data_IF_323956669132
#
_entry.id   IF_323956669132
#
_cell.length_a   1.000
_cell.length_b   1.000
_cell.length_c   1.000
_cell.angle_alpha   90.00
_cell.angle_beta   90.00
_cell.angle_gamma   90.00
#
_symmetry.space_group_name_H-M   'P 1'
#
loop_
_entity.id
_entity.type
_entity.pdbx_description
1 polymer ?
#
# COMPACT_ATOMS: atom_id res chain seq x y z
N UNK A 1 -15.29 -11.39 -21.57
CA UNK A 1 -16.95 -11.65 -21.11
C UNK A 1 -17.30 -11.59 -19.97
N UNK A 2 -16.35 -12.81 -19.07
CA UNK A 2 -16.69 -13.91 -18.25
C UNK A 2 -16.83 -12.86 -16.73
N UNK A 3 -16.24 -11.77 -16.51
CA UNK A 3 -16.46 -10.91 -16.11
C UNK A 3 -17.68 -10.35 -15.30
N UNK A 4 -18.56 -10.22 -15.60
CA UNK A 4 -20.15 -9.92 -15.56
C UNK A 4 -20.97 -10.79 -14.91
N UNK A 5 -20.28 -12.14 -14.92
CA UNK A 5 -20.83 -13.25 -13.96
C UNK A 5 -20.68 -12.96 -12.52
N UNK A 6 -19.43 -12.36 -12.27
CA UNK A 6 -19.12 -12.47 -11.10
C UNK A 6 -19.46 -10.82 -10.32
N UNK A 7 -20.05 -10.12 -11.06
CA UNK A 7 -20.54 -8.95 -10.35
C UNK A 7 -21.67 -8.89 -9.43
N UNK A 8 -21.95 -8.59 -8.91
CA UNK A 8 -23.17 -8.53 -7.92
C UNK A 8 -24.10 -7.79 -8.68
N UNK A 9 -25.14 -8.13 -8.56
CA UNK A 9 -26.27 -7.40 -9.32
C UNK A 9 -27.16 -6.56 -9.02
N UNK A 10 -27.25 -6.29 -7.59
CA UNK A 10 -27.73 -5.23 -6.52
C UNK A 10 -26.28 -4.11 -6.23
N UNK A 11 -25.36 -4.22 -7.13
CA UNK A 11 -24.28 -3.03 -6.79
C UNK A 11 -24.67 -1.73 -7.37
N UNK A 12 -24.77 -1.06 -6.60
CA UNK A 12 -24.79 0.59 -7.13
C UNK A 12 -24.34 1.04 -8.57
N UNK A 13 -25.26 1.70 -9.39
CA UNK A 13 -25.19 2.22 -10.65
C UNK A 13 -23.66 2.98 -10.68
N UNK A 14 -22.86 3.41 -11.50
CA UNK A 14 -22.10 4.05 -12.15
C UNK A 14 -22.77 5.76 -12.42
N UNK A 15 -21.92 6.97 -12.82
CA UNK A 15 -22.31 7.94 -13.51
C UNK A 15 -23.37 7.97 -14.74
N UNK A 16 -23.52 6.69 -15.57
CA UNK A 16 -23.86 6.00 -16.52
C UNK A 16 -25.56 5.53 -16.20
N UNK A 17 -25.75 5.84 -14.63
CA UNK A 17 -26.98 4.96 -14.11
C UNK A 17 -27.57 3.39 -14.57
N UNK A 18 -26.15 2.28 -15.11
CA UNK A 18 -26.45 1.11 -15.47
C UNK A 18 -25.71 0.47 -14.57
N UNK A 19 -26.87 -0.82 -13.66
CA UNK A 19 -25.69 -2.08 -12.58
C UNK A 19 -25.68 -2.82 -13.38
N UNK A 20 -25.12 -4.00 -12.51
CA UNK A 20 -24.55 -5.08 -13.07
C UNK A 20 -26.31 -5.91 -13.90
N UNK A 21 -27.33 -5.59 -12.91
CA UNK A 21 -28.36 -6.48 -13.45
C UNK A 21 -29.09 -6.08 -14.40
N UNK A 22 -29.22 -4.84 -15.02
CA UNK A 22 -29.39 -4.16 -16.26
C UNK A 22 -28.42 -4.93 -17.32
N UNK A 23 -26.83 -4.69 -17.36
CA UNK A 23 -26.32 -5.65 -18.15
C UNK A 23 -26.35 -7.21 -18.36
N UNK A 24 -27.37 -7.90 -17.27
CA UNK A 24 -27.75 -9.02 -17.23
C UNK A 24 -28.96 -9.30 -18.29
N UNK A 25 -29.54 -8.55 -17.72
CA UNK A 25 -31.06 -8.79 -18.40
C UNK A 25 -30.80 -8.19 -19.76
N UNK A 26 -30.43 -6.94 -20.39
CA UNK A 26 -30.17 -6.78 -21.46
C UNK A 26 -29.46 -7.07 -22.40
N UNK A 27 -28.99 -7.62 -22.44
CA UNK A 27 -27.46 -8.70 -22.65
C UNK A 27 -28.04 -8.88 -24.41
N UNK A 28 -28.84 -9.29 -24.56
CA UNK A 28 -29.55 -10.21 -25.88
C UNK A 28 -29.18 -8.93 -26.78
N UNK A 29 -29.44 -7.58 -26.60
CA UNK A 29 -30.03 -6.40 -27.16
C UNK A 29 -28.45 -5.75 -27.31
N UNK A 30 -28.00 -5.35 -26.37
CA UNK A 30 -26.87 -4.77 -25.74
C UNK A 30 -25.03 -5.50 -26.13
N UNK A 31 -24.98 -6.66 -25.99
CA UNK A 31 -23.95 -7.31 -26.27
C UNK A 31 -23.06 -6.47 -27.59
N UNK A 32 -23.24 -6.59 -28.53
CA UNK A 32 -22.33 -5.90 -29.64
C UNK A 32 -21.84 -4.82 -29.38
N UNK A 33 -22.70 -3.82 -29.18
CA UNK A 33 -22.06 -2.53 -28.70
C UNK A 33 -21.34 -2.46 -27.43
N UNK A 34 -21.22 -2.82 -26.56
CA UNK A 34 -20.47 -3.61 -25.23
C UNK A 34 -19.19 -4.09 -26.21
N UNK A 35 -19.17 -4.74 -26.36
CA UNK A 35 -17.80 -5.81 -27.10
C UNK A 35 -17.42 -4.79 -28.25
N UNK A 36 -17.77 -4.04 -29.24
CA UNK A 36 -17.46 -2.80 -29.85
C UNK A 36 -16.53 -1.46 -29.23
N UNK A 37 -17.26 -1.59 -27.84
CA UNK A 37 -16.18 -0.25 -26.85
C UNK A 37 -15.31 -0.69 -26.58
N UNK A 38 -15.22 -2.07 -25.96
CA UNK A 38 -14.01 -2.63 -25.61
C UNK A 38 -13.06 -2.60 -26.66
N UNK A 39 -13.45 -2.97 -27.46
CA UNK A 39 -12.69 -3.71 -28.61
C UNK A 39 -11.87 -2.35 -29.17
N UNK A 40 -12.57 -1.01 -29.77
CA UNK A 40 -12.26 0.20 -29.27
C UNK A 40 -11.20 1.06 -28.84
N UNK A 41 -11.89 0.38 -27.55
CA UNK A 41 -10.51 0.90 -26.49
C UNK A 41 -9.39 0.08 -26.46
N UNK A 42 -9.37 -1.17 -26.66
CA UNK A 42 -8.11 -1.90 -27.19
C UNK A 42 -7.63 -1.88 -28.04
N UNK A 43 -7.64 -1.08 -28.97
CA UNK A 43 -7.44 -0.56 -30.36
C UNK A 43 -6.86 0.66 -30.26
N UNK A 44 -7.31 1.92 -30.14
CA UNK A 44 -7.08 3.15 -29.77
C UNK A 44 -6.33 3.34 -28.67
N UNK A 45 -6.44 2.97 -27.66
CA UNK A 45 -6.21 3.11 -25.95
C UNK A 45 -6.81 4.40 -26.00
N UNK A 46 -8.20 4.84 -26.31
CA UNK A 46 -9.26 6.08 -25.70
C UNK A 46 -10.76 5.15 -24.95
N UNK A 47 -10.38 5.98 -23.97
CA UNK A 47 -11.78 5.51 -23.21
C UNK A 47 -13.26 6.28 -23.88
N UNK A 48 -13.90 6.18 -24.01
CA UNK A 48 -15.46 6.96 -24.29
C UNK A 48 -15.56 7.88 -23.52
N UNK A 49 -16.11 9.35 -23.86
CA UNK A 49 -16.30 10.48 -23.22
C UNK A 49 -17.47 10.13 -21.71
N UNK A 50 -17.27 10.10 -20.53
CA UNK A 50 -17.93 10.06 -19.86
C UNK A 50 -17.61 8.38 -18.47
N UNK A 51 -17.40 7.53 -19.68
CA UNK A 51 -17.28 6.10 -19.28
C UNK A 51 -16.01 5.80 -17.88
N UNK A 52 -15.21 7.21 -17.66
CA UNK A 52 -13.85 7.07 -16.66
C UNK A 52 -14.47 8.23 -15.52
N UNK A 53 -15.66 8.23 -15.83
CA UNK A 53 -16.22 9.14 -14.51
C UNK A 53 -16.60 8.11 -13.79
N UNK A 54 -16.42 9.11 -12.17
CA UNK A 54 -16.52 8.24 -11.00
C UNK A 54 -17.47 9.12 -9.96
N UNK A 55 -18.59 8.87 -9.33
CA UNK A 55 -19.13 9.20 -8.44
C UNK A 55 -17.96 8.83 -6.96
N UNK A 56 -18.45 9.45 -5.99
CA UNK A 56 -17.55 9.48 -4.70
C UNK A 56 -19.35 9.54 -3.87
N UNK A 57 -19.11 8.55 -3.21
CA UNK A 57 -20.33 8.61 -2.30
C UNK A 57 -19.36 8.08 -0.78
N UNK A 58 -19.83 9.70 -0.11
CA UNK A 58 -19.11 9.74 1.31
C UNK A 58 -20.00 8.55 2.23
N UNK A 59 -19.12 7.71 2.74
CA UNK A 59 -20.05 6.41 4.00
C UNK A 59 -19.53 7.20 5.35
N UNK A 60 -20.02 7.34 6.51
CA UNK A 60 -19.69 8.04 7.47
C UNK A 60 -19.02 6.38 8.32
N UNK A 61 -17.90 6.87 8.63
CA UNK A 61 -17.02 5.81 9.30
C UNK A 61 -17.95 6.14 11.02
N UNK A 62 -18.22 6.31 11.73
CA UNK A 62 -19.11 6.36 12.81
C UNK A 62 -20.12 7.25 13.11
N UNK A 63 -21.14 7.17 14.24
CA UNK A 63 -21.93 8.00 14.22
C UNK A 63 -22.02 9.47 14.27
N UNK A 64 -20.72 10.00 14.70
CA UNK A 64 -20.27 11.39 14.73
C UNK A 64 -20.18 11.81 13.42
N UNK A 65 -19.99 11.76 12.43
CA UNK A 65 -18.84 12.51 10.97
C UNK A 65 -19.04 13.89 10.86
N UNK A 66 -17.94 13.86 11.60
CA UNK A 66 -18.14 15.75 11.16
C UNK A 66 -17.19 16.37 10.58
N UNK A 67 -15.78 15.78 10.21
CA UNK A 67 -14.72 16.00 9.05
C UNK A 67 -14.13 15.06 8.15
N UNK A 68 -14.07 15.73 7.01
CA UNK A 68 -13.81 14.62 5.96
C UNK A 68 -13.59 13.12 6.26
N UNK A 69 -12.43 13.12 7.68
CA UNK A 69 -11.05 12.03 7.64
C UNK A 69 -12.14 11.45 8.35
N UNK A 70 -13.88 11.75 8.82
CA UNK A 70 -14.28 10.50 9.51
C UNK A 70 -15.74 9.57 8.25
N UNK A 71 -15.42 10.47 6.86
CA UNK A 71 -15.86 9.27 5.89
C UNK A 71 -15.19 8.58 5.20
N UNK A 72 -15.43 7.66 4.93
CA UNK A 72 -14.95 6.64 3.76
C UNK A 72 -14.98 6.93 2.25
N UNK A 73 -14.68 7.34 1.48
CA UNK A 73 -14.90 7.88 0.18
C UNK A 73 -15.29 6.35 -0.51
N UNK A 74 -16.37 6.37 -1.54
CA UNK A 74 -16.40 4.95 -2.08
C UNK A 74 -16.21 5.54 -3.31
N UNK A 75 -16.03 4.69 -4.34
CA UNK A 75 -15.66 5.03 -6.21
C UNK A 75 -16.90 4.62 -6.60
N UNK A 76 -18.06 4.92 -6.90
CA UNK A 76 -19.21 4.42 -8.17
C UNK A 76 -18.80 4.52 -9.41
N UNK A 77 -18.91 3.61 -10.03
CA UNK A 77 -18.23 3.41 -11.66
C UNK A 77 -19.06 3.06 -11.80
N UNK A 78 -18.74 3.11 -13.98
CA UNK A 78 -19.85 2.78 -14.61
C UNK A 78 -19.00 1.13 -15.77
N UNK A 79 -20.09 0.49 -15.23
CA UNK A 79 -20.17 -1.14 -15.07
C UNK A 79 -19.14 -1.38 -16.35
N UNK A 80 -19.07 -0.77 -17.66
CA UNK A 80 -18.10 -1.04 -18.50
C UNK A 80 -16.86 -1.02 -18.24
N UNK A 81 -16.27 0.27 -17.51
CA UNK A 81 -14.86 0.62 -17.32
C UNK A 81 -14.90 -0.47 -15.89
N UNK A 82 -15.49 -0.93 -15.38
CA UNK A 82 -15.46 -2.19 -14.46
C UNK A 82 -14.92 -3.14 -15.31
N UNK A 83 -15.44 -3.62 -16.54
CA UNK A 83 -15.25 -4.73 -17.32
C UNK A 83 -13.95 -4.45 -17.89
N UNK A 84 -13.57 -3.10 -18.20
CA UNK A 84 -12.07 -2.91 -18.95
C UNK A 84 -11.12 -3.10 -17.71
N UNK A 85 -11.26 -2.39 -16.79
CA UNK A 85 -10.08 -2.22 -15.43
C UNK A 85 -9.64 -3.61 -15.02
N UNK A 86 -10.83 -4.82 -14.56
CA UNK A 86 -10.35 -5.76 -14.21
C UNK A 86 -10.22 -7.08 -15.84
N UNK A 87 -10.17 -6.65 -16.44
CA UNK A 87 -9.68 -7.48 -17.97
C UNK A 87 -8.08 -6.93 -18.27
N UNK A 88 -7.70 -5.70 -17.71
CA UNK A 88 -6.83 -5.09 -17.60
C UNK A 88 -5.79 -6.03 -16.68
N UNK A 89 -6.31 -6.24 -15.48
CA UNK A 89 -6.26 -6.36 -14.41
C UNK A 89 -5.72 -7.59 -14.24
N UNK A 90 -6.50 -8.70 -14.66
CA UNK A 90 -6.07 -10.26 -15.12
C UNK A 90 -4.87 -10.04 -15.88
N UNK A 91 -4.79 -9.37 -16.83
CA UNK A 91 -3.58 -9.43 -17.65
C UNK A 91 -2.19 -9.09 -16.65
N UNK A 92 -2.41 -7.93 -16.42
CA UNK A 92 -1.28 -7.86 -15.40
C UNK A 92 -0.89 -8.70 -14.14
N UNK A 93 -2.12 -9.68 -13.70
CA UNK A 93 -2.35 -10.69 -12.37
C UNK A 93 -1.09 -11.78 -12.66
N UNK A 94 -1.16 -12.40 -14.16
CA UNK A 94 -0.52 -13.45 -14.98
C UNK A 94 1.02 -13.35 -14.65
N UNK A 95 1.05 -12.60 -14.69
CA UNK A 95 2.79 -11.25 -14.70
C UNK A 95 3.53 -11.31 -13.54
N UNK A 96 2.37 -11.00 -12.39
CA UNK A 96 3.08 -10.77 -11.17
C UNK A 96 3.93 -11.56 -9.93
N UNK A 97 3.78 -12.82 -9.98
CA UNK A 97 4.58 -13.93 -9.66
C UNK A 97 6.11 -13.92 -9.72
N UNK A 98 6.21 -13.55 -11.49
CA UNK A 98 7.93 -13.64 -11.74
C UNK A 98 8.37 -12.13 -11.51
N UNK A 99 7.41 -11.00 -11.06
CA UNK A 99 8.07 -9.62 -11.36
C UNK A 99 8.21 -9.16 -9.85
N UNK A 100 7.26 -9.66 -8.95
CA UNK A 100 7.33 -9.31 -7.70
C UNK A 100 8.29 -9.60 -6.93
N UNK A 101 8.74 -9.49 -6.33
CA UNK A 101 10.17 -9.23 -5.40
C UNK A 101 9.34 -10.57 -4.34
N UNK A 102 10.21 -11.31 -3.62
CA UNK A 102 9.84 -12.27 -2.73
C UNK A 102 9.18 -11.59 -1.21
N UNK A 103 9.46 -10.25 -0.97
CA UNK A 103 9.29 -9.25 0.42
C UNK A 103 7.76 -8.89 0.01
N UNK A 104 7.21 -8.57 -0.91
CA UNK A 104 5.98 -8.30 -1.17
C UNK A 104 4.93 -9.07 -1.23
N UNK A 105 4.03 -9.18 -0.26
CA UNK A 105 3.00 -10.05 -0.20
C UNK A 105 1.53 -9.84 -0.44
N UNK A 106 1.73 -8.52 -0.82
CA UNK A 106 0.29 -8.29 -0.76
C UNK A 106 -0.45 -8.58 -2.53
N UNK A 107 -1.35 -8.76 -2.66
CA UNK A 107 -2.68 -8.82 -3.98
C UNK A 107 -1.42 -10.11 -4.97
N UNK A 108 -0.50 -10.95 -4.65
CA UNK A 108 0.04 -11.88 -4.68
C UNK A 108 -0.49 -12.95 -4.96
N UNK A 109 -1.27 -14.11 -6.10
CA UNK A 109 -1.25 -15.27 -6.13
C UNK A 109 -0.59 -16.34 -5.33
N UNK A 110 -0.72 -16.77 -4.60
CA UNK A 110 -0.34 -17.79 -3.26
C UNK A 110 0.66 -17.14 -2.17
N UNK A 111 0.79 -15.83 -2.12
CA UNK A 111 1.47 -14.95 -0.95
C UNK A 111 0.11 -14.86 0.03
N UNK A 112 0.22 -15.20 1.49
CA UNK A 112 -0.28 -14.90 2.59
C UNK A 112 0.44 -13.82 3.56
N UNK A 113 -0.36 -12.66 3.87
CA UNK A 113 -0.29 -11.70 4.83
C UNK A 113 0.57 -12.82 5.98
N UNK A 114 -0.34 -13.77 6.63
CA UNK A 114 0.28 -14.47 7.67
C UNK A 114 1.50 -14.93 7.51
N UNK A 115 2.47 -14.83 6.63
CA UNK A 115 3.75 -15.37 6.43
C UNK A 115 4.83 -13.65 7.00
N UNK A 116 4.18 -12.76 6.28
CA UNK A 116 4.61 -11.33 6.65
C UNK A 116 4.91 -11.36 8.45
N UNK A 117 3.24 -11.44 8.41
CA UNK A 117 3.07 -11.50 9.95
C UNK A 117 4.31 -12.48 11.07
N UNK A 118 3.58 -13.71 10.70
CA UNK A 118 4.93 -14.47 11.34
C UNK A 118 6.71 -14.26 11.21
N UNK A 119 6.95 -13.81 10.07
CA UNK A 119 8.12 -13.15 9.52
C UNK A 119 8.21 -12.22 11.14
N UNK A 120 7.54 -11.07 10.62
CA UNK A 120 7.78 -10.08 11.80
C UNK A 120 7.64 -10.19 13.03
N UNK A 121 7.17 -11.13 13.56
CA UNK A 121 7.20 -11.77 14.96
C UNK A 121 8.58 -12.60 15.62
N UNK A 122 8.67 -13.23 14.35
CA UNK A 122 10.23 -14.13 14.69
C UNK A 122 11.02 -13.23 14.59
N UNK A 123 11.49 -12.20 13.87
CA UNK A 123 12.40 -11.09 14.39
C UNK A 123 12.28 -10.59 15.41
N UNK A 124 10.96 -9.92 15.96
CA UNK A 124 10.82 -8.97 16.72
C UNK A 124 11.27 -10.48 18.41
N UNK A 125 11.16 -11.43 18.18
CA UNK A 125 11.69 -12.45 19.02
C UNK A 125 12.94 -12.35 19.09
N UNK A 126 13.74 -12.78 18.13
CA UNK A 126 15.19 -12.71 17.54
C UNK A 126 16.25 -11.73 18.16
N UNK A 127 15.41 -10.47 17.94
CA UNK A 127 16.23 -8.89 18.47
C UNK A 127 16.20 -9.14 19.94
N UNK A 128 15.02 -10.21 20.95
CA UNK A 128 15.21 -10.15 22.40
C UNK A 128 15.78 -11.05 23.04
N UNK A 129 16.03 -12.27 21.83
CA UNK A 129 17.13 -13.50 22.66
C UNK A 129 18.67 -12.44 22.84
N UNK A 130 19.21 -12.97 24.13
CA UNK A 130 20.32 -13.14 24.80
C UNK A 130 21.59 -13.55 23.37
N UNK A 131 21.47 -14.59 22.71
CA UNK A 131 22.48 -15.01 22.03
C UNK A 131 22.07 -14.63 20.76
N UNK A 132 21.44 -13.68 20.32
CA UNK A 132 21.73 -13.11 18.93
C UNK A 132 22.53 -12.10 19.02
N UNK A 133 23.39 -12.38 17.68
CA UNK A 133 24.66 -12.01 17.74
C UNK A 133 24.51 -10.64 17.08
N UNK A 134 23.64 -10.36 15.69
CA UNK A 134 23.53 -9.40 14.93
C UNK A 134 22.94 -7.74 15.25
N UNK A 135 23.97 -7.10 15.83
CA UNK A 135 22.96 -5.42 16.01
C UNK A 135 22.07 -4.88 14.40
N UNK A 136 21.21 -5.07 14.91
CA UNK A 136 20.16 -5.05 13.81
C UNK A 136 18.59 -3.78 14.06
N UNK A 137 18.09 -3.62 13.73
CA UNK A 137 17.55 -2.73 13.21
C UNK A 137 16.06 -3.47 12.40
N UNK A 138 14.69 -2.69 12.51
CA UNK A 138 13.34 -2.86 12.08
C UNK A 138 12.66 -1.63 12.19
N UNK A 139 12.69 -1.33 10.57
CA UNK A 139 11.84 0.42 10.36
C UNK A 139 10.41 0.08 9.87
N UNK A 140 10.04 0.21 10.98
CA UNK A 140 8.08 0.50 10.08
C UNK A 140 8.05 1.72 9.23
N UNK A 141 7.25 1.83 8.40
CA UNK A 141 6.99 3.06 7.61
C UNK A 141 5.93 3.06 7.21
N UNK A 142 5.30 4.01 7.73
CA UNK A 142 3.80 4.33 7.13
C UNK A 142 3.67 5.41 5.99
N UNK A 143 3.07 5.43 5.23
CA UNK A 143 3.10 6.02 3.96
C UNK A 143 1.69 6.97 3.88
N UNK A 144 2.27 8.34 3.89
CA UNK A 144 0.53 9.16 3.86
C UNK A 144 -0.22 8.95 2.72
N UNK A 145 -1.05 8.51 2.72
CA UNK A 145 -2.16 8.53 1.36
C UNK A 145 -1.55 7.83 0.49
N UNK A 146 -0.84 6.60 0.19
CA UNK A 146 -0.15 5.95 -0.46
C UNK A 146 -1.08 5.95 -1.91
N UNK A 147 -2.10 5.38 -1.96
CA UNK A 147 -2.99 5.14 -3.16
C UNK A 147 -3.10 6.35 -3.84
N UNK A 148 -3.53 8.04 -3.12
CA UNK A 148 -3.64 8.96 -3.68
C UNK A 148 -2.13 10.02 -4.07
N UNK A 149 -1.12 9.62 -3.64
CA UNK A 149 0.17 10.09 -3.74
C UNK A 149 1.01 9.78 -5.15
N UNK A 150 0.23 8.37 -5.43
CA UNK A 150 1.57 7.78 -6.33
C UNK A 150 1.61 8.84 -7.55
N UNK A 151 2.71 8.98 -8.50
CA UNK A 151 3.13 9.73 -9.21
C UNK A 151 2.23 8.26 -10.87
N UNK A 152 1.80 8.89 -12.12
CA UNK A 152 1.56 8.10 -12.69
C UNK A 152 2.45 7.46 -13.90
N UNK A 153 3.54 8.67 -14.13
CA UNK A 153 4.50 8.46 -14.78
C UNK A 153 5.96 7.55 -13.75
N UNK A 154 5.79 6.97 -12.35
CA UNK A 154 5.81 6.60 -12.11
C UNK A 154 5.46 5.17 -12.43
N UNK A 155 4.38 4.95 -11.80
CA UNK A 155 3.78 3.39 -12.73
C UNK A 155 3.99 2.87 -14.29
N UNK A 156 4.15 3.94 -14.64
CA UNK A 156 4.14 3.68 -16.41
C UNK A 156 5.64 3.42 -16.74
N UNK A 157 7.01 3.83 -15.95
CA UNK A 157 7.79 3.67 -15.95
C UNK A 157 8.33 2.29 -15.92
N UNK A 158 7.65 1.71 -14.43
CA UNK A 158 7.73 0.36 -13.35
C UNK A 158 7.28 -0.38 -14.60
N UNK A 159 5.77 -0.29 -15.48
CA UNK A 159 5.63 -1.18 -16.51
C UNK A 159 6.39 -1.37 -17.90
N UNK A 160 6.97 -0.36 -18.05
CA UNK A 160 7.80 -0.60 -19.55
C UNK A 160 8.91 -0.99 -19.09
N UNK A 161 9.76 -0.92 -17.68
CA UNK A 161 11.11 -1.92 -17.36
C UNK A 161 11.21 -3.23 -17.44
N UNK A 162 9.53 -3.54 -17.16
CA UNK A 162 8.95 -4.65 -16.96
C UNK A 162 8.76 -5.79 -18.31
N UNK A 163 8.87 -4.82 -19.19
CA UNK A 163 8.46 -5.47 -20.82
C UNK A 163 7.06 -5.29 -21.05
N UNK A 164 6.43 -4.93 -20.52
CA UNK A 164 4.89 -4.00 -20.95
C UNK A 164 5.01 -3.26 -22.27
N UNK A 165 3.79 -3.93 -23.37
CA UNK A 165 4.06 -3.01 -24.90
C UNK A 165 3.89 -1.41 -24.28
N UNK A 166 4.19 -0.48 -25.62
CA UNK A 166 4.26 0.72 -25.17
C UNK A 166 2.65 0.94 -25.30
N UNK A 167 1.85 -0.41 -26.11
CA UNK A 167 0.33 -0.26 -26.42
C UNK A 167 -0.11 -0.34 -25.03
N UNK A 168 0.07 -1.28 -23.78
CA UNK A 168 -0.22 -1.85 -22.65
C UNK A 168 -0.44 -0.44 -21.80
N UNK A 169 1.10 0.43 -22.36
CA UNK A 169 1.38 1.49 -20.82
C UNK A 169 0.35 2.49 -21.83
N UNK A 170 -0.68 2.46 -22.52
CA UNK A 170 -0.98 4.10 -23.08
C UNK A 170 -2.15 3.56 -22.19
N UNK A 171 -2.78 1.87 -22.88
CA UNK A 171 -4.12 1.50 -21.78
C UNK A 171 -4.02 1.85 -20.63
N UNK A 172 -3.28 1.13 -20.10
CA UNK A 172 -2.96 1.88 -18.60
C UNK A 172 -2.95 3.45 -18.27
N UNK A 173 -2.38 4.06 -18.63
CA UNK A 173 -2.12 5.49 -19.13
C UNK A 173 -3.94 6.01 -19.08
N UNK A 174 -4.63 5.76 -20.06
CA UNK A 174 -5.75 6.35 -19.95
C UNK A 174 -6.92 5.67 -19.01
N UNK A 175 -6.40 4.57 -18.60
CA UNK A 175 -7.35 4.60 -17.09
C UNK A 175 -7.12 5.28 -16.29
N UNK A 176 -5.40 5.86 -15.94
CA UNK A 176 -5.30 7.10 -14.82
C UNK A 176 -5.42 8.36 -15.09
N UNK A 177 -5.10 8.55 -16.17
CA UNK A 177 -5.14 10.54 -16.89
C UNK A 177 -6.37 11.12 -17.24
N UNK A 178 -7.58 10.04 -17.49
CA UNK A 178 -8.68 10.33 -17.91
C UNK A 178 -9.86 10.01 -16.96
N UNK A 179 -9.60 10.04 -15.47
CA UNK A 179 -10.57 9.69 -14.28
C UNK A 179 -10.86 11.22 -14.04
N UNK A 180 -12.51 11.42 -13.66
CA UNK A 180 -12.77 12.35 -13.26
C UNK A 180 -13.82 12.33 -12.35
N UNK A 181 -13.86 12.67 -11.51
CA UNK A 181 -14.68 12.20 -10.19
C UNK A 181 -15.91 13.51 -9.70
N UNK A 182 -16.80 13.03 -9.11
CA UNK A 182 -17.74 14.15 -9.00
C UNK A 182 -18.31 13.68 -7.16
N UNK A 183 -18.19 14.38 -6.15
CA UNK A 183 -18.81 14.05 -4.84
C UNK A 183 -20.44 14.04 -4.85
N UNK A 184 -20.85 12.92 -3.91
CA UNK A 184 -22.64 13.30 -3.92
C UNK A 184 -22.50 13.84 -2.92
N UNK A 185 -23.35 15.12 -2.89
CA UNK A 185 -23.92 15.42 -1.82
C UNK A 185 -25.21 15.50 -1.77
N UNK A 186 -25.99 15.10 -1.15
CA UNK A 186 -27.78 15.14 -0.89
C UNK A 186 -28.30 14.33 -1.92
N UNK A 187 -27.64 13.36 -2.67
CA UNK A 187 -27.66 12.22 -3.65
C UNK A 187 -27.17 12.95 -4.82
N UNK A 188 -27.47 13.69 -4.72
CA UNK A 188 -26.49 15.14 -6.07
C UNK A 188 -24.72 14.90 -6.60
N UNK A 189 -24.70 14.33 -7.99
CA UNK A 189 -23.35 15.34 -8.12
C UNK A 189 -23.52 16.49 -8.01
N UNK A 190 -22.25 16.64 -7.29
CA UNK A 190 -21.92 18.48 -7.09
C UNK A 190 -21.10 19.52 -7.96
N UNK A 191 -19.66 18.61 -7.81
CA UNK A 191 -18.48 19.15 -8.87
C UNK A 191 -17.81 18.07 -9.01
N UNK A 192 -17.41 18.44 -10.90
CA UNK A 192 -16.89 17.49 -11.30
C UNK A 192 -14.88 18.06 -11.35
N UNK A 193 -14.09 17.21 -10.94
CA UNK A 193 -13.13 17.50 -10.50
C UNK A 193 -11.86 16.17 -11.32
N UNK A 194 -11.20 16.61 -11.81
CA UNK A 194 -10.08 15.12 -12.58
C UNK A 194 -8.70 15.05 -11.65
N UNK A 195 -8.28 13.56 -11.77
CA UNK A 195 -7.36 13.39 -11.07
C UNK A 195 -6.35 14.02 -11.90
N UNK A 196 -5.16 14.48 -10.81
CA UNK A 196 -3.95 14.69 -11.47
C UNK A 196 -2.61 13.80 -11.36
N UNK A 197 -3.05 12.74 -10.57
CA UNK A 197 -1.92 11.96 -9.76
C UNK A 197 -2.90 10.66 -9.01
N UNK A 198 -2.13 9.61 -8.31
CA UNK A 198 -2.89 8.65 -7.41
C UNK A 198 -3.82 7.32 -8.24
N UNK A 199 -3.94 6.46 -7.77
CA UNK A 199 -5.11 5.54 -7.77
C UNK A 199 -5.87 5.23 -7.02
N UNK A 200 -7.19 4.69 -7.80
CA UNK A 200 -8.33 4.92 -7.66
C UNK A 200 -8.26 3.40 -6.49
N UNK A 201 -9.13 4.05 -5.36
CA UNK A 201 -9.38 2.84 -4.36
C UNK A 201 -10.51 1.90 -4.99
N UNK A 202 -10.97 0.55 -4.46
CA UNK A 202 -11.85 -0.28 -5.28
C UNK A 202 -11.18 -0.75 -6.92
N UNK A 203 -10.63 0.17 -7.51
CA UNK A 203 -10.63 -0.14 -8.71
C UNK A 203 -9.81 -1.14 -8.54
N UNK A 204 -10.43 -2.27 -10.11
CA UNK A 204 -10.13 -3.48 -9.78
C UNK A 204 -8.28 -3.32 -10.50
N UNK A 205 -8.34 -2.31 -11.26
CA UNK A 205 -6.73 -2.45 -11.47
C UNK A 205 -6.05 -2.12 -10.76
N UNK A 206 -6.15 -0.89 -9.93
CA UNK A 206 -5.35 -0.15 -8.96
C UNK A 206 -4.36 -1.11 -7.98
N UNK A 207 -5.19 -1.83 -7.10
CA UNK A 207 -3.89 -2.98 -6.46
C UNK A 207 -3.09 -3.72 -7.19
N UNK A 208 -2.73 -3.60 -8.22
CA UNK A 208 -1.92 -4.26 -9.07
C UNK A 208 -0.78 -3.42 -10.03
N UNK A 209 -0.87 -2.45 -10.07
CA UNK A 209 -0.04 -1.05 -10.00
C UNK A 209 0.43 -0.40 -8.98
N UNK A 210 -0.25 -0.77 -8.25
CA UNK A 210 0.18 -0.36 -6.80
C UNK A 210 1.22 -1.19 -6.30
N UNK A 211 0.90 -2.27 -6.43
CA UNK A 211 1.85 -3.35 -5.76
C UNK A 211 3.05 -3.29 -6.84
N UNK A 212 2.90 -3.28 -8.36
CA UNK A 212 4.21 -3.08 -9.31
C UNK A 212 5.35 -2.14 -8.64
N UNK A 213 4.20 -1.10 -8.19
CA UNK A 213 5.47 0.38 -8.35
C UNK A 213 5.84 0.28 -6.65
N UNK A 214 5.60 -0.09 -5.60
CA UNK A 214 5.97 -0.43 -4.55
C UNK A 214 6.80 -1.27 -5.15
N UNK A 215 6.81 -2.06 -5.53
CA UNK A 215 7.93 -3.23 -5.59
C UNK A 215 9.40 -2.39 -6.07
N UNK A 216 9.27 -1.54 -7.16
CA UNK A 216 10.61 -0.77 -7.16
C UNK A 216 11.51 -0.42 -5.93
N UNK A 217 11.10 -0.16 -4.85
CA UNK A 217 11.53 -0.17 -3.78
C UNK A 217 11.81 -1.56 -3.01
N UNK A 218 11.20 -2.35 -3.36
CA UNK A 218 11.94 -3.94 -2.81
C UNK A 218 13.26 -4.10 -3.67
N UNK A 219 13.52 -3.69 -5.17
CA UNK A 219 14.25 -4.23 -6.12
C UNK A 219 15.57 -3.40 -5.72
N UNK A 220 15.18 -2.05 -5.30
CA UNK A 220 16.50 -0.98 -5.17
C UNK A 220 16.95 -1.41 -4.16
N UNK A 221 16.47 -2.04 -2.77
CA UNK A 221 17.22 -2.64 -1.57
C UNK A 221 17.42 -3.97 -1.82
N UNK A 222 17.16 -4.40 -2.47
CA UNK A 222 17.71 -5.98 -3.16
C UNK A 222 18.96 -6.00 -3.96
N UNK A 223 18.97 -4.94 -5.11
CA UNK A 223 20.32 -4.25 -5.80
C UNK A 223 21.17 -3.64 -4.70
N UNK A 224 20.87 -2.61 -3.82
CA UNK A 224 21.76 -2.66 -2.91
C UNK A 224 22.59 -4.06 -2.27
N UNK A 225 21.63 -4.68 -1.21
CA UNK A 225 22.02 -6.12 -1.23
C UNK A 225 23.22 -6.99 -2.00
N UNK A 226 22.83 -7.14 -3.13
CA UNK A 226 24.22 -7.90 -3.89
C UNK A 226 25.01 -6.58 -4.02
N UNK A 227 25.16 -5.74 -4.21
CA UNK A 227 26.41 -4.63 -3.82
C UNK A 227 26.88 -4.79 -2.94
N UNK A 228 26.69 -5.60 -1.61
CA UNK A 228 27.35 -5.61 -0.57
C UNK A 228 27.10 -4.11 0.10
N UNK A 229 26.02 -3.38 0.01
CA UNK A 229 26.11 -1.92 0.77
C UNK A 229 24.95 -2.40 1.48
N UNK A 230 24.17 -3.12 1.85
CA UNK A 230 23.37 -3.20 2.53
C UNK A 230 23.44 -5.21 2.85
N UNK A 231 23.46 -5.58 3.96
CA UNK A 231 23.67 -6.88 4.61
C UNK A 231 22.39 -7.28 4.71
N UNK A 232 21.17 -6.77 5.64
CA UNK A 232 19.61 -6.76 5.65
C UNK A 232 19.97 -8.01 7.36
N UNK A 233 19.11 -8.39 7.73
CA UNK A 233 18.99 -9.50 8.99
C UNK A 233 18.70 -11.16 8.28
N UNK A 234 19.12 -11.79 9.47
CA UNK A 234 19.35 -13.39 9.37
C UNK A 234 19.00 -14.35 10.11
N UNK A 235 17.69 -14.93 10.30
CA UNK A 235 17.04 -15.23 11.28
C UNK A 235 17.27 -16.44 11.81
N UNK A 236 18.73 -17.26 11.10
CA UNK A 236 19.36 -18.54 11.37
C UNK A 236 20.38 -18.82 10.79
N UNK A 237 21.14 -19.72 11.00
CA UNK A 237 22.02 -20.35 10.13
C UNK A 237 21.68 -20.80 8.70
N UNK A 238 21.77 -20.79 7.68
CA UNK A 238 21.82 -20.53 6.14
C UNK A 238 20.92 -20.09 6.06
N UNK A 239 19.63 -19.48 6.55
CA UNK A 239 18.76 -18.52 6.11
C UNK A 239 19.31 -16.79 5.37
N UNK A 240 18.37 -16.96 4.15
CA UNK A 240 18.26 -15.69 3.23
C UNK A 240 18.40 -14.73 4.14
N UNK A 241 19.26 -13.56 4.08
CA UNK A 241 19.22 -12.30 4.32
C UNK A 241 17.62 -11.94 4.20
N UNK A 242 16.99 -10.97 5.01
CA UNK A 242 15.69 -10.10 4.58
C UNK A 242 15.91 -9.01 5.07
N UNK A 243 15.94 -8.01 3.76
CA UNK A 243 15.63 -6.37 3.66
C UNK A 243 14.64 -6.10 3.50
N UNK A 244 13.67 -6.36 3.61
CA UNK A 244 11.79 -5.80 3.61
C UNK A 244 11.15 -6.57 4.29
N UNK A 245 9.75 -6.63 4.58
CA UNK A 245 8.75 -7.16 4.31
C UNK A 245 7.34 -6.18 3.95
N UNK A 246 7.04 -6.55 2.71
CA UNK A 246 5.89 -5.25 2.68
C UNK A 246 4.80 -6.09 2.41
N UNK A 247 3.45 -5.28 2.49
CA UNK A 247 2.37 -5.43 2.22
C UNK A 247 1.42 -4.49 1.90
N UNK A 248 1.22 -4.11 0.81
CA UNK A 248 0.63 -2.68 0.08
C UNK A 248 1.27 -1.81 0.68
N UNK A 249 0.39 -0.61 1.26
CA UNK A 249 1.30 0.36 1.93
C UNK A 249 2.33 0.29 3.45
N UNK A 250 1.70 -0.92 3.89
CA UNK A 250 2.57 -1.40 5.03
C UNK A 250 4.15 -1.70 4.57
N UNK A 251 4.85 -0.97 4.94
CA UNK A 251 6.40 -1.37 4.94
C UNK A 251 7.16 -1.61 6.23
N UNK A 252 8.00 -2.57 6.19
CA UNK A 252 8.84 -3.09 7.28
C UNK A 252 10.05 -3.21 6.47
N UNK A 253 11.64 -2.33 6.74
CA UNK A 253 12.82 -2.01 6.41
C UNK A 253 13.90 -2.90 7.34
N UNK A 254 14.53 -3.98 7.26
CA UNK A 254 15.23 -4.23 7.87
C UNK A 254 16.89 -3.65 7.79
N UNK A 255 17.93 -3.52 8.70
CA UNK A 255 19.10 -3.11 8.26
C UNK A 255 20.03 -3.46 9.57
N UNK A 256 21.34 -3.68 9.62
CA UNK A 256 22.14 -3.53 10.48
C UNK A 256 22.42 -2.00 11.10
N UNK A 257 22.49 -1.94 12.36
CA UNK A 257 22.88 -0.80 13.60
C UNK A 257 24.31 -0.10 12.91
N UNK A 258 24.50 0.35 11.36
CA UNK A 258 25.86 0.56 11.10
C UNK A 258 24.86 2.01 10.44
N UNK A 259 26.36 2.90 10.19
CA UNK A 259 25.87 4.51 9.71
C UNK A 259 25.41 4.44 8.70
N UNK A 260 26.60 3.46 7.37
CA UNK A 260 26.73 3.20 6.29
C UNK A 260 25.46 2.77 5.63
N UNK A 261 24.50 1.53 6.77
CA UNK A 261 23.88 1.11 6.20
C UNK A 261 22.23 1.73 6.47
N UNK A 262 22.82 2.41 7.62
CA UNK A 262 21.23 3.09 8.05
C UNK A 262 21.22 4.63 6.34
N UNK A 263 22.36 4.93 6.23
CA UNK A 263 22.56 6.16 5.00
C UNK A 263 21.78 5.59 3.95
N UNK A 264 22.92 4.28 3.54
CA UNK A 264 21.73 3.73 2.10
C UNK A 264 20.44 3.29 2.07
N UNK A 265 20.09 3.00 3.34
CA UNK A 265 18.44 2.52 3.54
C UNK A 265 17.61 3.88 2.99
N UNK A 266 18.31 5.24 4.00
CA UNK A 266 17.82 6.73 3.60
C UNK A 266 17.67 6.81 2.42
N UNK A 267 19.08 7.00 1.47
CA UNK A 267 19.04 7.20 0.39
C UNK A 267 18.14 6.36 -0.67
N UNK A 268 17.79 5.04 -0.48
CA UNK A 268 17.12 4.35 -0.96
C UNK A 268 15.49 5.00 -1.32
N UNK A 269 15.40 5.22 0.08
CA UNK A 269 13.70 5.52 0.20
C UNK A 269 13.41 6.56 -0.39
N UNK A 270 14.47 7.61 0.05
CA UNK A 270 14.06 9.46 -0.39
C UNK A 270 14.56 9.49 -1.86
N UNK A 271 15.33 8.82 -2.08
CA UNK A 271 15.19 8.36 -3.86
C UNK A 271 13.53 8.02 -4.89
N UNK A 272 13.26 6.83 -3.68
CA UNK A 272 11.75 6.33 -4.20
C UNK A 272 10.76 7.17 -3.70
N UNK A 273 10.85 7.56 -2.90
CA UNK A 273 10.21 8.73 -2.26
C UNK A 273 9.96 10.17 -3.54
N UNK A 274 11.04 10.27 -4.10
CA UNK A 274 11.43 11.77 -4.94
C UNK A 274 10.56 10.87 -6.39
N UNK A 275 11.00 9.61 -6.54
CA UNK A 275 10.06 9.50 -7.58
C UNK A 275 8.85 8.83 -8.04
N UNK A 276 8.50 8.29 -6.96
CA UNK A 276 6.91 7.84 -6.64
C UNK A 276 6.45 9.04 -6.32
N UNK A 277 6.55 9.90 -5.39
CA UNK A 277 6.01 11.08 -5.21
C UNK A 277 5.03 10.86 -3.30
N UNK A 278 5.76 9.68 -3.02
CA UNK A 278 5.19 8.98 -1.52
C UNK A 278 6.17 10.25 -0.63
N UNK A 279 5.30 10.03 0.50
CA UNK A 279 5.84 10.63 1.46
C UNK A 279 5.64 9.82 2.70
N UNK A 280 6.35 9.58 3.82
CA UNK A 280 6.65 8.63 4.71
C UNK A 280 5.86 9.71 5.60
N UNK A 281 5.06 9.32 6.65
CA UNK A 281 4.60 9.78 7.82
C UNK A 281 5.31 9.27 8.72
N UNK A 282 5.97 10.01 9.24
CA UNK A 282 6.78 9.88 10.62
C UNK A 282 6.32 9.57 11.89
N UNK A 283 5.22 10.37 11.92
CA UNK A 283 4.53 10.43 13.24
C UNK A 283 3.77 8.87 13.09
N UNK A 284 3.94 8.17 12.61
CA UNK A 284 3.15 6.89 12.16
C UNK A 284 4.09 5.36 12.04
N UNK A 285 5.32 6.00 11.97
CA UNK A 285 6.12 5.55 11.50
C UNK A 285 7.03 4.82 13.03
N UNK A 286 7.88 3.60 13.13
CA UNK A 286 8.40 3.26 13.92
C UNK A 286 9.68 2.78 13.73
N UNK A 287 10.67 2.55 14.99
CA UNK A 287 11.64 1.55 14.42
C UNK A 287 12.04 0.75 16.09
N UNK A 288 12.42 -0.33 15.67
CA UNK A 288 12.94 -1.37 16.88
C UNK A 288 14.56 -2.16 16.46
N UNK A 289 15.15 -1.85 17.68
CA UNK A 289 16.05 -2.24 17.55
C UNK A 289 16.61 -4.02 18.65
N UNK A 290 17.11 -4.64 17.88
CA UNK A 290 18.03 -5.75 18.85
C UNK A 290 18.35 -5.55 20.07
N UNK A 291 18.39 -6.85 21.11
CA UNK A 291 18.64 -6.07 22.17
C UNK A 291 19.94 -5.98 22.54
N UNK A 292 20.88 -6.00 22.15
CA UNK A 292 22.47 -5.79 21.91
C UNK A 292 22.79 -4.24 21.81
N UNK A 293 22.34 -3.81 20.65
CA UNK A 293 21.95 -2.10 20.38
C UNK A 293 21.64 -1.47 21.47
N UNK A 294 20.63 -1.84 21.84
CA UNK A 294 19.81 -1.27 22.99
C UNK A 294 20.55 -1.24 24.46
N UNK A 295 21.39 -2.34 24.86
CA UNK A 295 22.03 -2.35 25.83
C UNK A 295 23.15 -1.24 25.37
N UNK A 296 24.03 -1.06 24.19
CA UNK A 296 24.96 -0.10 23.97
C UNK A 296 24.47 0.94 24.29
N UNK A 297 23.29 1.81 23.74
CA UNK A 297 22.31 2.74 23.69
C UNK A 297 22.15 3.33 24.92
N UNK A 298 21.73 2.17 25.80
CA UNK A 298 21.47 2.77 27.34
C UNK A 298 22.88 3.05 27.79
N UNK A 299 24.04 2.96 27.87
CA UNK A 299 25.22 3.27 28.15
C UNK A 299 26.10 4.42 27.66
N UNK A 300 25.56 4.53 26.74
CA UNK A 300 26.21 6.16 25.98
C UNK A 300 25.06 7.29 26.20
N UNK A 301 23.70 7.03 26.58
CA UNK A 301 22.78 7.94 26.47
C UNK A 301 22.23 8.30 28.11
N UNK A 302 23.29 7.37 29.35
CA UNK A 302 23.37 8.28 30.38
C UNK A 302 23.62 9.29 30.47
N UNK A 303 24.70 9.22 29.97
CA UNK A 303 25.82 10.58 29.90
C UNK A 303 25.60 11.44 28.40
N UNK A 304 24.78 11.50 28.00
CA UNK A 304 24.63 12.58 26.74
C UNK A 304 23.04 13.10 26.08
N UNK A 305 21.82 12.76 27.49
CA UNK A 305 20.66 13.02 26.97
C UNK A 305 20.27 14.05 27.72
N UNK A 306 19.14 15.61 27.54
CA UNK A 306 18.40 16.15 28.28
C UNK A 306 17.07 15.27 28.77
N UNK A 307 16.99 16.12 29.57
CA UNK A 307 15.48 15.58 30.35
C UNK A 307 14.26 15.21 29.41
N UNK A 308 13.98 16.67 28.12
CA UNK A 308 12.98 16.29 27.15
C UNK A 308 13.61 15.00 26.15
N UNK A 309 14.75 15.37 25.91
CA UNK A 309 15.38 14.12 25.05
C UNK A 309 14.91 12.48 25.50
N UNK A 310 14.98 12.45 26.85
CA UNK A 310 14.24 11.29 27.58
C UNK A 310 12.67 10.82 27.59
N UNK A 311 12.32 11.68 27.55
CA UNK A 311 10.91 12.23 27.57
C UNK A 311 10.44 11.49 26.05
N UNK A 312 10.78 11.83 24.88
CA UNK A 312 10.78 11.75 23.52
C UNK A 312 11.03 10.60 23.45
N UNK A 313 12.28 9.93 23.70
CA UNK A 313 12.72 8.65 23.82
C UNK A 313 12.15 7.33 24.71
N UNK A 314 11.27 7.85 25.87
CA UNK A 314 10.45 6.82 26.30
C UNK A 314 8.98 6.71 25.74
N UNK A 315 8.76 8.08 24.99
CA UNK A 315 7.60 7.65 24.08
C UNK A 315 7.39 7.21 22.76
N UNK A 316 8.90 6.97 22.59
CA UNK A 316 9.38 6.16 21.01
C UNK A 316 9.48 4.73 21.16
N UNK A 317 9.99 4.53 22.69
CA UNK A 317 10.04 3.19 23.09
C UNK A 317 8.62 2.48 23.44
N UNK A 318 7.73 3.07 24.17
CA UNK A 318 6.43 2.27 24.91
C UNK A 318 5.40 2.50 23.69
N UNK A 319 5.58 3.33 22.39
CA UNK A 319 4.79 3.13 21.49
C UNK A 319 5.29 2.14 20.42
N UNK A 320 6.26 1.71 20.63
CA UNK A 320 7.03 0.82 19.92
C UNK A 320 6.67 -0.90 20.25
N UNK A 321 6.39 -0.77 21.48
CA UNK A 321 5.08 -1.62 22.10
C UNK A 321 4.26 -1.96 20.92
N UNK A 322 3.56 -2.89 19.71
CA UNK A 322 2.79 -2.83 18.98
C UNK A 322 1.54 -2.63 19.38
N UNK A 323 0.66 -1.73 19.16
CA UNK A 323 -0.70 -1.34 19.33
C UNK A 323 -1.46 -2.18 19.05
N UNK A 324 -0.98 -3.19 18.20
CA UNK A 324 -1.76 -4.28 17.68
C UNK A 324 -1.84 -5.32 18.52
N UNK A 325 -0.52 -5.96 19.33
CA UNK A 325 -0.29 -6.85 20.29
C UNK A 325 -1.92 -7.22 21.38
N UNK A 326 -1.89 -5.77 21.78
CA UNK A 326 -2.54 -4.80 22.89
C UNK A 326 -4.10 -5.08 22.75
N UNK A 327 -4.37 -5.24 21.66
CA UNK A 327 -5.81 -5.81 21.67
C UNK A 327 -6.13 -6.98 21.42
N UNK A 328 -5.20 -7.77 21.21
CA UNK A 328 -5.71 -9.39 21.15
C UNK A 328 -5.48 -10.11 22.27
N UNK A 329 -4.27 -9.73 22.98
CA UNK A 329 -4.09 -10.83 24.14
C UNK A 329 -3.70 -10.05 25.38
N UNK A 330 -4.61 -8.84 25.68
CA UNK A 330 -4.68 -8.73 27.09
C UNK A 330 -6.08 -8.45 27.86
N UNK A 331 -6.77 -8.55 28.79
CA UNK A 331 -7.65 -8.15 29.35
C UNK A 331 -8.12 -6.88 29.30
N UNK A 332 -9.45 -6.42 28.74
CA UNK A 332 -9.89 -4.87 28.73
C UNK A 332 -9.37 -3.99 30.48
N UNK A 333 -9.15 -5.06 31.35
CA UNK A 333 -8.75 -4.02 32.69
C UNK A 333 -7.07 -3.71 32.96
N UNK A 334 -6.85 -4.45 31.97
CA UNK A 334 -5.06 -3.93 31.97
C UNK A 334 -4.87 -3.20 31.30
N UNK A 335 -5.46 -2.54 29.63
CA UNK A 335 -5.49 -1.98 29.13
C UNK A 335 -5.99 -0.61 29.86
N UNK A 336 -7.22 -0.64 30.35
CA UNK A 336 -7.89 0.68 31.19
C UNK A 336 -6.76 1.13 31.97
N UNK A 337 -5.66 0.21 32.69
CA UNK A 337 -4.39 0.55 33.26
C UNK A 337 -3.31 1.34 32.52
N UNK A 338 -3.14 0.84 31.99
CA UNK A 338 -2.05 1.11 31.17
C UNK A 338 -2.24 2.64 30.60
N UNK A 339 -4.12 2.91 30.18
CA UNK A 339 -4.27 4.12 30.05
C UNK A 339 -4.23 5.23 30.81
N UNK A 340 -5.01 4.32 32.43
CA UNK A 340 -4.59 5.58 33.05
C UNK A 340 -3.93 5.97 33.93
N UNK A 341 -3.02 4.98 33.67
CA UNK A 341 -0.94 5.92 33.98
C UNK A 341 -0.61 6.76 32.82
N UNK A 342 -1.23 5.98 31.39
CA UNK A 342 -0.57 7.13 30.53
C UNK A 342 -1.29 8.68 30.49
N UNK A 343 -2.50 8.67 31.15
CA UNK A 343 -2.93 9.66 31.39
C UNK A 343 -3.12 10.49 32.66
N UNK A 344 -2.16 10.39 33.53
CA UNK A 344 -1.98 10.52 34.52
C UNK A 344 -0.47 11.29 34.85
N UNK A 345 0.47 10.95 33.41
CA UNK A 345 1.87 11.56 33.54
C UNK A 345 1.65 12.78 32.02
#
# INVERSE_FOLDING_TARGET
>A
MEYRKDMRSDAATGPDGFNAAFYKAAWPWIAQDVVQIINNFYSTAVLPQGLNKTYIALIPKGRDAKTPQHYRPISLRNVIYKIISSSLAKRIKNHLPSYIHASQAAFIPGRHITSNILLAQEITHSFSLKNWNQQAFMLKIDLAKAFDRIEWRFILKGLHRRGFSAHFCRLGQECLSTSSFSVIINGQPYYDFTAQRGIRQGCPLSPYLFVLAINELSLSLQEAMSHGQLTGITLGHNCPPIHSLIFADDLIVCGQTTTEEANTIKHIIDSFCIASGQIPNWAKSSIMFSKQFRSKLTGLKADTLSHAGRLVYINSVLTSIPIYYINILFPKEFLEKITSIIKNF
#
